data_IF_168148079799
#
_entry.id   IF_168148079799
#
_cell.length_a   1.000
_cell.length_b   1.000
_cell.length_c   1.000
_cell.angle_alpha   90.00
_cell.angle_beta   90.00
_cell.angle_gamma   90.00
#
_symmetry.space_group_name_H-M   'P 1'
#
loop_
_entity.id
_entity.type
_entity.pdbx_description
1 polymer ?
#
# COMPACT_ATOMS: atom_id res chain seq x y z
N UNK A 1 -0.91 -2.54 -21.97
CA UNK A 1 -0.34 -1.98 -21.54
C UNK A 1 -0.34 -2.38 -19.52
N UNK A 2 0.75 -2.65 -19.56
CA UNK A 2 0.88 -2.63 -18.18
C UNK A 2 1.06 -1.91 -17.07
N UNK A 3 0.24 -1.61 -15.52
CA UNK A 3 0.22 -0.49 -14.77
C UNK A 3 1.45 0.46 -14.30
N UNK A 4 2.83 -0.33 -14.42
CA UNK A 4 3.97 0.17 -14.77
C UNK A 4 4.31 1.51 -16.04
N UNK A 5 3.26 0.93 -17.06
CA UNK A 5 3.54 1.94 -18.19
C UNK A 5 2.57 3.03 -17.95
N UNK A 6 1.22 2.81 -16.91
CA UNK A 6 0.66 3.93 -16.22
C UNK A 6 1.39 4.94 -15.47
N UNK A 7 2.08 4.38 -14.59
CA UNK A 7 2.56 4.99 -13.48
C UNK A 7 4.01 6.16 -14.41
N UNK A 8 4.34 5.81 -15.26
CA UNK A 8 5.11 6.33 -16.39
C UNK A 8 4.51 7.19 -17.22
N UNK A 9 3.66 7.30 -17.26
CA UNK A 9 2.85 8.22 -17.75
C UNK A 9 2.04 9.51 -16.85
N UNK A 10 1.72 8.75 -16.06
CA UNK A 10 1.41 9.91 -14.89
C UNK A 10 2.89 10.75 -14.12
N UNK A 11 3.75 10.37 -14.36
CA UNK A 11 5.07 10.98 -13.98
C UNK A 11 5.74 11.72 -15.15
N UNK A 12 5.38 11.25 -15.93
CA UNK A 12 5.64 12.48 -17.24
C UNK A 12 4.90 12.75 -17.80
N UNK A 13 3.47 13.46 -17.24
CA UNK A 13 2.60 14.46 -16.97
C UNK A 13 2.70 15.15 -15.75
N UNK A 14 3.27 15.47 -14.63
CA UNK A 14 3.48 16.30 -13.72
C UNK A 14 2.61 15.79 -12.70
N UNK A 15 2.04 14.41 -12.95
CA UNK A 15 0.96 14.11 -11.80
C UNK A 15 1.67 13.38 -11.01
N UNK A 16 2.33 14.20 -9.83
CA UNK A 16 3.26 13.74 -9.21
C UNK A 16 2.50 13.38 -7.75
N UNK A 17 1.64 13.90 -7.21
CA UNK A 17 1.04 13.27 -6.07
C UNK A 17 0.00 11.98 -6.32
N UNK A 18 -0.30 11.39 -7.64
CA UNK A 18 -0.79 10.24 -7.88
C UNK A 18 0.36 9.22 -7.43
N UNK A 19 1.49 9.34 -8.17
CA UNK A 19 2.96 8.91 -8.26
C UNK A 19 3.43 8.57 -6.88
N UNK A 20 3.14 9.34 -6.03
CA UNK A 20 3.94 9.66 -4.71
C UNK A 20 3.05 8.64 -3.61
N UNK A 21 1.65 8.76 -3.98
CA UNK A 21 0.78 7.90 -2.65
C UNK A 21 0.84 6.45 -3.84
N UNK A 22 0.82 6.03 -4.30
CA UNK A 22 0.61 4.94 -5.27
C UNK A 22 2.38 4.06 -4.97
N UNK A 23 3.64 4.96 -4.81
CA UNK A 23 4.60 4.13 -4.42
C UNK A 23 4.81 3.90 -2.90
N UNK A 24 3.95 5.24 -1.97
CA UNK A 24 3.84 5.02 -0.35
C UNK A 24 3.24 3.62 -0.25
N UNK A 25 2.11 3.61 -1.40
CA UNK A 25 1.61 2.32 -0.91
C UNK A 25 1.87 1.05 -1.13
N UNK A 26 3.18 1.09 -1.96
CA UNK A 26 4.06 -0.38 -2.23
C UNK A 26 4.32 -0.99 -0.63
N UNK A 27 5.46 -0.54 -0.50
CA UNK A 27 5.96 -0.61 0.98
C UNK A 27 4.80 -1.42 2.20
N UNK A 28 3.30 -0.45 2.45
CA UNK A 28 2.96 -0.90 2.93
C UNK A 28 2.33 -2.32 2.66
N UNK A 29 1.89 -2.13 1.21
CA UNK A 29 1.08 -3.88 0.55
C UNK A 29 2.68 -4.48 0.46
N UNK A 30 3.66 -4.59 0.64
CA UNK A 30 4.75 -5.96 0.67
C UNK A 30 4.68 -6.53 2.18
N UNK A 31 4.22 -5.47 3.03
CA UNK A 31 4.01 -5.83 4.80
C UNK A 31 3.06 -6.73 4.73
N UNK A 32 1.86 -6.13 4.03
CA UNK A 32 0.25 -6.61 4.04
C UNK A 32 0.56 -8.46 3.71
N UNK A 33 1.05 -8.49 2.50
CA UNK A 33 1.54 -9.78 1.69
C UNK A 33 2.77 -10.49 3.34
N UNK A 34 3.08 -9.93 3.56
CA UNK A 34 4.66 -10.81 4.50
C UNK A 34 4.10 -12.03 4.73
N UNK A 35 4.36 -13.18 5.87
CA UNK A 35 3.77 -14.24 6.59
C UNK A 35 3.55 -13.19 8.02
N UNK A 36 2.57 -13.85 8.79
CA UNK A 36 2.43 -13.87 10.59
C UNK A 36 3.81 -13.40 11.21
N UNK A 37 4.80 -14.70 11.21
CA UNK A 37 5.97 -14.09 11.54
C UNK A 37 6.77 -13.20 11.45
N UNK A 38 6.84 -12.67 10.05
CA UNK A 38 7.29 -11.54 9.37
C UNK A 38 6.81 -10.17 9.40
N UNK A 39 5.71 -10.14 9.88
CA UNK A 39 5.11 -8.77 10.41
C UNK A 39 5.39 -8.52 11.85
N UNK A 40 5.15 -9.69 12.08
CA UNK A 40 5.71 -9.45 13.96
C UNK A 40 7.01 -9.13 14.18
N UNK A 41 7.74 -9.20 13.18
CA UNK A 41 9.09 -9.00 13.52
C UNK A 41 9.73 -7.73 12.86
N UNK A 42 8.63 -7.02 11.94
CA UNK A 42 9.09 -5.76 11.06
C UNK A 42 8.39 -4.37 12.25
N UNK A 43 7.37 -4.92 12.80
CA UNK A 43 6.88 -3.58 13.85
C UNK A 43 7.55 -3.40 15.37
N UNK A 44 8.06 -2.61 15.45
CA UNK A 44 9.04 -1.80 16.38
C UNK A 44 7.94 -2.05 17.97
N UNK A 45 7.09 -0.94 17.59
CA UNK A 45 6.08 -0.34 18.72
C UNK A 45 4.72 -1.18 18.75
N UNK A 46 3.48 -0.66 18.98
CA UNK A 46 2.39 -0.85 18.97
C UNK A 46 1.68 -1.53 17.41
N UNK A 47 1.70 -3.24 17.59
CA UNK A 47 1.28 -3.85 16.44
C UNK A 47 0.00 -2.99 15.78
N UNK A 48 -1.13 -2.54 16.43
CA UNK A 48 -2.10 -1.91 16.02
C UNK A 48 -2.14 -0.78 15.28
N UNK A 49 -1.22 -0.21 16.18
CA UNK A 49 -0.86 1.56 15.80
C UNK A 49 -0.54 1.65 14.85
N UNK A 50 0.49 1.35 14.66
CA UNK A 50 1.91 0.94 13.16
C UNK A 50 1.45 0.57 12.06
N UNK A 51 0.70 -0.68 12.05
CA UNK A 51 -0.39 -1.20 10.83
C UNK A 51 -1.21 -0.34 10.21
N UNK A 52 -2.14 0.18 11.22
CA UNK A 52 -3.24 0.94 10.86
C UNK A 52 -2.54 2.23 9.99
N UNK A 53 -1.83 3.25 10.70
CA UNK A 53 -1.02 4.22 10.47
C UNK A 53 -0.28 4.48 8.91
N UNK A 54 0.50 3.42 8.92
CA UNK A 54 1.76 2.98 8.03
C UNK A 54 1.67 2.17 7.07
N UNK A 55 0.55 1.30 7.38
CA UNK A 55 0.35 0.19 5.96
C UNK A 55 -1.15 0.17 5.92
N UNK A 56 -2.26 0.35 6.16
CA UNK A 56 -3.54 0.42 5.81
C UNK A 56 -4.02 1.77 5.24
N UNK A 57 -3.86 3.09 6.02
CA UNK A 57 -3.74 4.16 5.88
C UNK A 57 -3.60 4.32 4.13
N UNK A 58 -2.49 4.18 3.65
CA UNK A 58 -2.08 4.63 2.77
C UNK A 58 -2.54 3.94 1.55
N UNK A 59 -3.55 2.86 1.97
CA UNK A 59 -4.26 2.09 0.69
C UNK A 59 -6.10 2.98 0.35
N UNK A 60 -6.18 3.70 1.52
CA UNK A 60 -7.31 4.83 1.45
C UNK A 60 -6.78 6.10 0.96
N UNK A 61 -5.30 6.14 0.58
CA UNK A 61 -5.03 7.02 -0.06
C UNK A 61 -5.14 7.40 -1.21
N UNK A 62 -4.34 6.07 -1.71
CA UNK A 62 -4.28 5.49 -3.28
C UNK A 62 -5.86 5.82 -3.91
N UNK A 63 -7.24 5.14 -2.84
CA UNK A 63 -8.17 5.28 -3.21
C UNK A 63 -8.52 6.45 -3.56
N UNK A 64 -8.48 7.39 -2.62
CA UNK A 64 -9.02 8.87 -2.23
C UNK A 64 -8.37 10.15 -3.62
N UNK A 65 -6.78 9.48 -3.75
CA UNK A 65 -6.15 10.79 -4.65
C UNK A 65 -6.43 10.21 -6.26
N UNK A 66 -6.31 8.62 -6.50
CA UNK A 66 -6.59 7.87 -7.96
C UNK A 66 -7.47 7.02 -7.85
N UNK A 67 -8.46 6.89 -7.28
CA UNK A 67 -9.62 5.87 -7.44
C UNK A 67 -10.31 6.33 -8.90
N UNK A 68 -10.65 7.51 -8.93
CA UNK A 68 -11.35 7.32 -10.29
C UNK A 68 -10.31 7.23 -11.56
N UNK A 69 -8.94 7.24 -11.57
CA UNK A 69 -8.29 7.06 -12.71
C UNK A 69 -7.24 5.76 -12.81
N UNK A 70 -7.61 5.23 -11.65
CA UNK A 70 -7.47 3.60 -11.33
C UNK A 70 -7.92 2.86 -12.21
N UNK A 71 -7.31 1.68 -12.87
CA UNK A 71 -7.92 0.89 -13.38
C UNK A 71 -8.61 0.22 -12.73
N UNK A 72 -10.05 -0.21 -13.59
CA UNK A 72 -11.06 -0.80 -13.00
C UNK A 72 -10.77 -2.24 -11.93
N UNK A 73 -9.95 -3.36 -12.32
CA UNK A 73 -9.74 -4.35 -11.90
C UNK A 73 -8.88 -3.98 -10.62
N UNK A 74 -7.79 -3.09 -10.57
CA UNK A 74 -6.61 -2.26 -9.57
C UNK A 74 -7.56 -1.96 -8.50
N UNK A 75 -8.29 -1.02 -8.55
CA UNK A 75 -9.40 -0.47 -8.15
C UNK A 75 -10.26 -1.25 -7.38
N UNK A 76 -10.73 -2.27 -7.91
CA UNK A 76 -11.54 -3.19 -7.14
C UNK A 76 -11.03 -3.82 -5.88
N UNK A 77 -9.56 -4.55 -6.49
CA UNK A 77 -8.61 -5.34 -5.67
C UNK A 77 -8.04 -4.31 -4.45
N UNK A 78 -7.91 -3.10 -4.45
CA UNK A 78 -7.68 -2.28 -3.21
C UNK A 78 -9.28 -1.79 -2.65
N UNK A 79 -10.00 -1.68 -3.26
CA UNK A 79 -11.36 -1.41 -2.34
C UNK A 79 -11.87 -2.44 -1.71
N UNK A 80 -11.85 -4.02 -2.45
CA UNK A 80 -11.47 -5.07 -1.66
C UNK A 80 -10.90 -5.02 -0.18
N UNK A 81 -9.60 -4.91 -0.19
CA UNK A 81 -8.44 -5.26 0.17
C UNK A 81 -8.46 -4.07 1.54
N UNK A 82 -9.07 -2.60 1.11
CA UNK A 82 -9.18 -1.83 1.98
C UNK A 82 -10.43 -2.30 3.12
N UNK A 83 -11.59 -2.71 2.70
CA UNK A 83 -12.49 -3.30 3.28
C UNK A 83 -12.35 -4.47 4.23
N UNK A 84 -11.06 -5.33 3.90
CA UNK A 84 -11.15 -6.22 4.64
C UNK A 84 -10.05 -5.91 5.78
N UNK A 85 -9.43 -4.50 5.92
CA UNK A 85 -8.42 -4.06 6.90
C UNK A 85 -9.65 -3.56 8.06
N UNK A 86 -10.87 -2.82 7.04
CA UNK A 86 -11.63 -2.42 7.77
C UNK A 86 -12.96 -3.05 8.92
N UNK A 87 -12.45 -4.49 8.58
CA UNK A 87 -13.76 -5.46 8.96
C UNK A 87 -12.84 -6.40 9.66
N UNK A 88 -11.82 -6.02 10.33
CA UNK A 88 -11.36 -6.93 11.16
C UNK A 88 -11.89 -6.78 12.56
N UNK A 89 -12.27 -8.15 13.25
CA UNK A 89 -12.78 -8.22 14.86
C UNK A 89 -11.54 -7.41 15.31
N UNK A 90 -12.26 -6.89 16.48
CA UNK A 90 -11.82 -6.32 17.90
C UNK A 90 -10.61 -7.60 18.08
N UNK A 91 -10.99 -8.83 18.33
CA UNK A 91 -10.03 -10.41 18.35
C UNK A 91 -8.79 -9.97 17.30
N UNK A 92 -9.03 -9.52 15.89
CA UNK A 92 -7.88 -9.97 14.82
C UNK A 92 -7.07 -8.55 15.28
N UNK A 93 -7.39 -7.56 15.52
CA UNK A 93 -6.99 -6.07 15.51
C UNK A 93 -7.13 -5.42 16.83
N UNK A 94 -5.92 -5.72 17.70
CA UNK A 94 -6.18 -4.41 18.69
C UNK A 94 -4.87 -4.29 19.34
N UNK A 95 -4.48 -3.20 20.08
CA UNK A 95 -3.62 -2.86 20.66
C UNK A 95 -2.79 -3.97 21.50
N UNK A 96 -1.52 -3.49 21.45
CA UNK A 96 -0.63 -4.22 22.14
C UNK A 96 -0.46 -6.07 21.97
N UNK A 97 -1.25 -6.31 20.95
CA UNK A 97 -1.00 -7.86 20.33
C UNK A 97 -0.06 -8.04 18.85
N UNK A 98 1.17 -8.38 19.84
CA UNK A 98 2.01 -9.30 18.49
C UNK A 98 1.25 -10.26 17.39
N UNK A 99 0.63 -11.03 18.25
CA UNK A 99 0.07 -12.50 18.08
C UNK A 99 -1.40 -11.82 17.28
N UNK A 100 -1.81 -10.57 16.81
CA UNK A 100 -2.89 -10.77 15.97
C UNK A 100 -2.85 -11.02 14.47
N UNK A 101 -1.58 -10.89 13.98
CA UNK A 101 -0.79 -11.31 12.67
C UNK A 101 -1.72 -12.86 12.76
N UNK A 102 -1.39 -13.64 13.91
CA UNK A 102 -1.54 -15.38 13.58
C UNK A 102 -3.45 -15.34 13.72
N UNK A 103 -4.05 -14.60 13.70
CA UNK A 103 -5.66 -14.64 13.78
C UNK A 103 -6.00 -14.68 12.06
N UNK A 104 -6.97 -15.67 11.89
CA UNK A 104 -7.27 -16.47 10.26
C UNK A 104 -7.72 -14.81 9.36
N UNK A 105 -8.33 -14.30 10.17
CA UNK A 105 -8.87 -12.57 9.56
C UNK A 105 -7.80 -12.03 8.82
N UNK A 106 -6.75 -12.20 8.82
CA UNK A 106 -5.11 -12.02 8.25
C UNK A 106 -5.11 -12.42 7.04
N UNK A 107 -5.82 -13.65 6.82
CA UNK A 107 -5.11 -14.42 5.79
C UNK A 107 -5.65 -13.54 4.45
N UNK A 108 -7.02 -12.92 4.12
CA UNK A 108 -7.48 -12.44 2.70
C UNK A 108 -6.55 -11.08 2.70
N UNK A 109 -6.34 -10.31 4.03
CA UNK A 109 -5.86 -9.81 3.58
C UNK A 109 -4.17 -10.15 3.14
N UNK A 110 -3.59 -10.57 3.53
CA UNK A 110 -2.08 -10.91 2.45
C UNK A 110 -2.33 -11.40 1.52
N UNK A 111 -3.41 -12.52 1.00
CA UNK A 111 -3.63 -12.73 -0.32
C UNK A 111 -3.94 -11.38 -1.05
N UNK A 112 -4.94 -10.39 -0.44
CA UNK A 112 -5.42 -9.59 -1.43
C UNK A 112 -4.41 -8.70 -1.76
N UNK A 113 -3.48 -8.47 -0.93
CA UNK A 113 -2.31 -7.18 -0.56
C UNK A 113 -0.85 -8.09 -1.86
N UNK A 114 -0.69 -9.54 -2.11
CA UNK A 114 -0.04 -10.03 -2.95
C UNK A 114 -0.76 -9.81 -4.23
N UNK A 115 -2.28 -10.27 -4.23
CA UNK A 115 -2.74 -10.09 -5.53
C UNK A 115 -2.89 -8.64 -6.56
N UNK A 116 -2.59 -7.15 -5.36
CA UNK A 116 -2.76 -6.04 -6.18
C UNK A 116 -0.72 -5.43 -6.12
N UNK A 117 0.00 -6.10 -5.48
CA UNK A 117 1.27 -5.88 -5.79
C UNK A 117 1.63 -6.69 -7.38
N UNK A 118 1.04 -7.71 -7.66
CA UNK A 118 1.33 -8.06 -8.74
C UNK A 118 0.38 -7.37 -10.30
N UNK A 119 -0.68 -7.02 -9.21
CA UNK A 119 -1.45 -6.23 -10.58
C UNK A 119 -0.89 -4.67 -10.49
N UNK A 120 -0.06 -4.02 -9.75
CA UNK A 120 0.47 -2.88 -10.26
C UNK A 120 1.79 -3.18 -10.71
N UNK A 121 2.24 -4.55 -10.75
CA UNK A 121 3.59 -4.40 -11.48
C UNK A 121 4.51 -4.42 -10.21
N UNK A 122 4.57 -4.34 -9.31
CA UNK A 122 5.31 -3.50 -8.28
C UNK A 122 6.89 -4.05 -8.05
N UNK A 123 6.98 -5.34 -8.83
CA UNK A 123 8.67 -5.91 -9.16
C UNK A 123 9.38 -5.17 -10.43
N UNK A 124 8.53 -4.28 -11.14
CA UNK A 124 8.83 -3.26 -12.26
C UNK A 124 8.93 -2.18 -11.88
N UNK A 125 8.24 -1.59 -10.76
CA UNK A 125 8.53 -0.15 -9.65
C UNK A 125 9.41 -0.12 -9.28
N UNK A 126 10.32 -1.63 -8.38
CA UNK A 126 10.86 -1.28 -7.26
C UNK A 126 11.77 -1.01 -7.45
N UNK A 127 12.58 -1.24 -8.55
CA UNK A 127 13.98 -0.56 -8.46
C UNK A 127 14.01 1.10 -8.75
N UNK A 128 12.99 1.71 -9.02
CA UNK A 128 12.96 2.92 -8.64
C UNK A 128 12.11 3.54 -8.00
N UNK A 129 11.82 3.07 -6.80
CA UNK A 129 10.91 3.68 -5.34
C UNK A 129 11.40 4.50 -4.86
N UNK A 130 12.97 4.40 -4.52
CA UNK A 130 13.30 5.40 -3.79
C UNK A 130 13.67 6.89 -4.80
N UNK A 131 13.71 6.70 -5.76
CA UNK A 131 13.87 7.93 -6.75
C UNK A 131 12.80 8.43 -7.07
N UNK A 132 11.81 7.49 -7.11
CA UNK A 132 10.18 8.26 -7.94
C UNK A 132 9.84 8.67 -6.01
N UNK A 133 9.69 8.04 -4.80
CA UNK A 133 9.59 8.88 -3.47
C UNK A 133 10.03 10.34 -3.54
N UNK A 134 11.54 10.67 -3.49
CA UNK A 134 12.25 11.46 -3.34
C UNK A 134 11.82 12.08 -4.47
N UNK A 135 11.89 12.26 -5.58
CA UNK A 135 11.64 12.84 -6.26
C UNK A 135 10.03 13.53 -6.90
N UNK A 136 9.23 12.59 -6.13
CA UNK A 136 7.48 13.40 -6.59
C UNK A 136 7.44 13.99 -5.24
N UNK A 137 7.86 13.81 -3.74
CA UNK A 137 7.93 14.45 -2.62
C UNK A 137 8.79 16.05 -2.78
N UNK A 138 9.30 16.11 -3.48
CA UNK A 138 10.23 17.31 -3.55
C UNK A 138 9.39 18.10 -4.53
N UNK A 139 8.99 17.90 -5.51
CA UNK A 139 8.00 18.32 -6.22
C UNK A 139 6.40 18.97 -5.58
N UNK A 140 6.00 17.71 -5.21
CA UNK A 140 4.97 18.09 -4.72
C UNK A 140 5.00 19.38 -3.48
N UNK A 141 6.17 19.14 -2.46
CA UNK A 141 6.49 20.19 -1.78
C UNK A 141 7.12 21.63 -2.37
N UNK A 142 7.32 21.34 -3.81
CA UNK A 142 7.80 23.07 -4.28
C UNK A 142 9.55 22.70 -3.67
N UNK A 143 10.19 21.98 -3.47
CA UNK A 143 11.08 21.89 -2.90
C UNK A 143 12.14 21.45 -4.58
N UNK A 144 12.77 23.18 -5.26
CA UNK A 144 13.52 22.74 -6.54
C UNK A 144 14.22 21.39 -6.26
N UNK A 145 14.51 20.86 -7.14
CA UNK A 145 15.70 20.20 -7.47
C UNK A 145 17.29 20.86 -7.59
#
# INVERSE_FOLDING_TARGET
>A
MGFSTTLWEWYGQDEYERVLVLCEAIPALEFLALTADLQQRAIPDCPACEVWSEMMLPLNEVLSTCGSVLPEQIRTCLERLWKLCNGLTEVAFHCHDRLMFDHDEWWPIRTAAQELLDLIESLEINPFLDDLLLGCRNAVRGVKR
#
